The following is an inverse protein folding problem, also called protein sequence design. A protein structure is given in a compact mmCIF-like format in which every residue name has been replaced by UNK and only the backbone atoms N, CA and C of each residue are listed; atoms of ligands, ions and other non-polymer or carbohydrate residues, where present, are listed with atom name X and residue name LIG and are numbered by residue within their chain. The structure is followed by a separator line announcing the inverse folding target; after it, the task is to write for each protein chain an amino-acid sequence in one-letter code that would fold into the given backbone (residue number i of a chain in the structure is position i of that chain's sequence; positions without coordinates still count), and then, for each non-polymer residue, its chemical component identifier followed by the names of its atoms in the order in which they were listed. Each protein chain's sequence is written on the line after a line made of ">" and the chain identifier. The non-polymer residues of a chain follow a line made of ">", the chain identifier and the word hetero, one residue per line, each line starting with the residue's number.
data_IF_340523258725
#
_entry.id   IF_340523258725
#
_cell.length_a   1.000
_cell.length_b   1.000
_cell.length_c   1.000
_cell.angle_alpha   90.00
_cell.angle_beta   90.00
_cell.angle_gamma   90.00
#
_symmetry.space_group_name_H-M   'P 1'
#
loop_
_entity.id
_entity.type
_entity.pdbx_description
1 polymer ?
#
# COMPACT_ATOMS: atom_id res chain seq x y z
N UNK A 1 -15.06 -16.64 -14.09
CA UNK A 1 -15.78 -16.47 -12.90
C UNK A 1 -14.65 -15.63 -11.82
N UNK A 2 -13.50 -16.53 -11.74
CA UNK A 2 -12.15 -16.00 -10.82
C UNK A 2 -11.79 -14.75 -10.71
N UNK A 3 -12.24 -13.78 -11.82
CA UNK A 3 -11.92 -12.63 -12.27
C UNK A 3 -12.57 -11.50 -11.53
N UNK A 4 -13.99 -12.08 -11.79
CA UNK A 4 -15.14 -10.99 -10.65
C UNK A 4 -14.50 -11.35 -9.31
N UNK A 5 -14.66 -11.91 -8.64
CA UNK A 5 -14.28 -12.51 -7.61
C UNK A 5 -12.98 -11.70 -6.85
N UNK A 6 -11.66 -11.71 -7.51
CA UNK A 6 -10.83 -11.08 -7.30
C UNK A 6 -11.20 -9.43 -7.63
N UNK A 7 -11.70 -9.01 -8.31
CA UNK A 7 -12.28 -8.09 -8.51
C UNK A 7 -13.05 -7.25 -7.37
N UNK A 8 -14.05 -7.90 -7.05
CA UNK A 8 -14.96 -7.56 -5.88
C UNK A 8 -14.39 -7.49 -4.85
N UNK A 9 -13.12 -8.31 -4.39
CA UNK A 9 -12.87 -8.42 -3.17
C UNK A 9 -10.98 -8.55 -3.36
N UNK A 10 -10.47 -7.30 -3.47
CA UNK A 10 -9.34 -7.27 -4.29
C UNK A 10 -7.86 -7.92 -3.24
N UNK A 11 -8.55 -8.32 -1.77
CA UNK A 11 -7.61 -8.69 -0.32
C UNK A 11 -7.75 -10.36 -0.44
N UNK A 12 -8.41 -11.23 -1.51
CA UNK A 12 -9.10 -12.19 -1.42
C UNK A 12 -7.57 -13.36 -2.51
N UNK A 13 -7.60 -14.16 -1.23
CA UNK A 13 -6.11 -14.95 -2.32
C UNK A 13 -6.17 -16.01 -2.99
N UNK A 14 -5.15 -16.60 -3.93
CA UNK A 14 -5.39 -17.38 -4.76
C UNK A 14 -6.40 -18.88 -4.48
N UNK A 15 -5.85 -19.18 -2.98
CA UNK A 15 -6.05 -20.03 -2.24
C UNK A 15 -7.87 -20.65 -2.01
N UNK A 16 -8.28 -19.05 -1.12
CA UNK A 16 -9.94 -18.82 -1.07
C UNK A 16 -10.52 -18.68 -2.25
N UNK A 17 -9.60 -18.16 -3.54
CA UNK A 17 -10.31 -18.27 -5.28
C UNK A 17 -10.74 -19.82 -5.04
N UNK A 18 -9.34 -20.50 -5.36
CA UNK A 18 -9.77 -22.42 -5.95
C UNK A 18 -10.87 -22.54 -4.66
N UNK A 19 -11.05 -22.59 -3.55
CA UNK A 19 -12.08 -23.42 -2.61
C UNK A 19 -13.14 -22.77 -2.98
N UNK A 20 -13.39 -21.05 -3.08
CA UNK A 20 -14.85 -20.90 -4.04
C UNK A 20 -15.73 -21.35 -5.26
N UNK A 21 -14.29 -21.81 -5.83
CA UNK A 21 -14.93 -22.37 -7.33
C UNK A 21 -14.86 -24.01 -6.79
N UNK A 22 -15.17 -24.73 -6.01
CA UNK A 22 -14.82 -25.82 -5.91
C UNK A 22 -14.95 -26.80 -7.14
N UNK A 23 -13.50 -26.31 -8.34
CA UNK A 23 -13.10 -27.08 -9.09
C UNK A 23 -11.71 -27.82 -8.90
N UNK A 24 -11.39 -28.94 -9.33
CA UNK A 24 -10.08 -29.82 -9.30
C UNK A 24 -8.88 -28.66 -9.90
N UNK A 25 -8.66 -27.12 -9.35
CA UNK A 25 -7.76 -26.34 -10.52
C UNK A 25 -6.74 -26.47 -9.24
N UNK A 26 -5.45 -26.30 -9.97
CA UNK A 26 -4.09 -25.62 -8.74
C UNK A 26 -4.24 -24.30 -8.48
N UNK A 27 -3.75 -23.78 -7.80
CA UNK A 27 -3.68 -22.44 -7.21
C UNK A 27 -2.53 -21.98 -8.26
N UNK A 28 -1.58 -22.30 -8.72
CA UNK A 28 -0.50 -21.82 -10.06
C UNK A 28 -1.57 -21.71 -11.23
N UNK A 29 -2.65 -22.63 -11.61
CA UNK A 29 -3.19 -22.10 -13.07
C UNK A 29 -4.32 -20.83 -12.23
N UNK A 30 -4.55 -20.53 -11.21
CA UNK A 30 -5.44 -19.52 -11.00
C UNK A 30 -4.45 -18.16 -10.50
N UNK A 31 -3.29 -18.30 -10.16
CA UNK A 31 -2.75 -17.04 -10.70
C UNK A 31 -2.35 -16.93 -12.11
N UNK A 32 -2.33 -18.07 -12.94
CA UNK A 32 -1.53 -17.61 -14.21
C UNK A 32 -3.00 -16.95 -14.91
N UNK A 33 -4.45 -17.34 -14.43
CA UNK A 33 -5.35 -16.38 -15.43
C UNK A 33 -5.42 -15.62 -14.92
N UNK A 34 -5.20 -15.51 -13.44
CA UNK A 34 -5.05 -13.45 -13.04
C UNK A 34 -4.27 -12.90 -13.27
N UNK A 35 -3.24 -13.26 -13.88
CA UNK A 35 -1.94 -12.31 -14.41
C UNK A 35 -2.73 -12.22 -15.97
N UNK A 36 -2.91 -13.42 -16.82
CA UNK A 36 -3.33 -13.06 -18.04
C UNK A 36 -4.44 -12.08 -18.07
N UNK A 37 -5.50 -12.13 -17.13
CA UNK A 37 -6.50 -11.12 -16.81
C UNK A 37 -5.84 -9.64 -16.18
N UNK A 38 -4.46 -9.77 -16.09
CA UNK A 38 -3.82 -7.76 -15.75
C UNK A 38 -4.23 -7.55 -14.27
N UNK A 39 -4.58 -8.76 -12.98
CA UNK A 39 -4.67 -9.01 -11.89
C UNK A 39 -3.43 -8.95 -11.25
N UNK A 40 -2.96 -8.26 -10.67
CA UNK A 40 -1.55 -8.73 -10.16
C UNK A 40 -1.49 -8.39 -9.07
N UNK A 41 -0.93 -9.45 -8.06
CA UNK A 41 -0.92 -9.13 -6.09
C UNK A 41 -0.19 -7.88 -5.78
N UNK A 42 -0.68 -6.90 -5.11
CA UNK A 42 0.22 -5.60 -4.76
C UNK A 42 -0.50 -5.74 -3.00
N UNK A 43 0.79 -5.14 -2.66
CA UNK A 43 0.62 -4.39 -0.95
C UNK A 43 0.15 -3.58 -0.87
N UNK A 44 -1.66 -3.00 -0.20
CA UNK A 44 -1.80 -1.86 -0.05
C UNK A 44 -1.07 -0.74 0.89
N UNK A 45 -1.42 0.33 0.50
CA UNK A 45 -0.27 1.30 1.37
C UNK A 45 -0.76 1.56 2.15
N UNK A 46 0.10 1.68 3.39
CA UNK A 46 -0.13 2.05 5.08
C UNK A 46 -0.29 3.71 4.66
N UNK A 47 -1.22 3.91 5.31
CA UNK A 47 -1.64 5.08 5.34
C UNK A 47 -2.56 5.81 6.56
N UNK A 48 -2.58 6.87 6.89
CA UNK A 48 -3.28 7.09 8.43
C UNK A 48 -4.91 7.02 8.30
N UNK A 49 -5.65 6.35 9.06
CA UNK A 49 -7.04 5.97 9.01
C UNK A 49 -7.53 7.73 9.03
N UNK A 50 -8.15 8.00 7.68
CA UNK A 50 -8.91 9.64 8.03
C UNK A 50 -10.30 9.35 8.50
N UNK A 51 -10.90 9.97 9.29
CA UNK A 51 -12.29 10.09 9.59
C UNK A 51 -12.95 11.28 8.45
N UNK A 52 -14.12 10.99 8.35
CA UNK A 52 -15.13 11.47 7.48
C UNK A 52 -15.16 13.49 7.85
N UNK A 53 -15.08 13.49 8.91
CA UNK A 53 -14.29 15.16 9.23
C UNK A 53 -13.62 15.72 8.71
N UNK A 54 -12.12 14.68 8.42
CA UNK A 54 -10.59 14.87 7.59
C UNK A 54 -10.97 15.11 6.22
N UNK A 55 -11.32 14.23 6.20
CA UNK A 55 -11.89 14.19 4.88
C UNK A 55 -12.23 15.49 3.76
N UNK A 56 -13.31 15.89 4.18
CA UNK A 56 -14.04 17.32 4.19
C UNK A 56 -13.47 18.45 4.61
N UNK A 57 -12.93 18.33 5.35
CA UNK A 57 -11.81 19.76 5.71
C UNK A 57 -10.67 19.61 4.87
N UNK A 58 -9.87 18.75 4.10
CA UNK A 58 -8.72 18.76 3.77
C UNK A 58 -9.24 18.78 1.88
N UNK A 59 -10.53 18.34 1.62
CA UNK A 59 -11.17 18.72 -0.20
C UNK A 59 -11.44 20.19 0.15
N UNK A 60 -11.90 20.86 0.83
CA UNK A 60 -12.34 22.51 0.95
C UNK A 60 -11.20 23.00 1.28
N UNK A 61 -10.15 22.72 2.06
CA UNK A 61 -8.55 23.27 2.05
C UNK A 61 -7.84 23.40 0.54
N UNK A 62 -7.68 21.92 -0.17
CA UNK A 62 -7.77 21.90 -1.41
C UNK A 62 -8.62 22.63 -2.54
N UNK A 63 -9.90 23.02 -2.27
CA UNK A 63 -10.64 23.80 -3.11
C UNK A 63 -10.08 25.24 -3.03
N UNK A 64 -10.49 26.00 -1.87
CA UNK A 64 -9.96 27.31 -1.53
C UNK A 64 -8.18 27.39 -2.19
N UNK A 65 -7.80 26.61 -2.44
CA UNK A 65 -6.08 27.11 -2.67
C UNK A 65 -5.73 26.47 -3.76
N UNK A 66 -6.44 25.63 -4.87
CA UNK A 66 -6.45 25.00 -5.77
C UNK A 66 -5.14 26.16 -6.88
N UNK A 67 -6.20 27.28 -6.97
CA UNK A 67 -5.87 28.73 -7.40
C UNK A 67 -4.62 29.55 -7.19
N UNK A 68 -4.20 29.11 -5.92
CA UNK A 68 -3.09 29.68 -4.98
C UNK A 68 -1.73 30.02 -6.23
N UNK A 69 -1.34 31.08 -6.64
CA UNK A 69 -0.07 31.81 -7.11
C UNK A 69 1.32 31.28 -6.12
N UNK A 70 2.29 30.70 -7.03
CA UNK A 70 3.57 30.00 -5.81
C UNK A 70 4.20 31.23 -5.05
N UNK A 71 4.08 31.81 -5.56
CA UNK A 71 4.66 33.20 -4.27
C UNK A 71 4.26 33.64 -3.14
N UNK A 72 2.44 32.91 -3.30
CA UNK A 72 1.99 32.90 -1.79
C UNK A 72 1.91 31.54 -1.31
N UNK A 73 2.43 30.31 -1.69
CA UNK A 73 3.04 29.22 -0.90
C UNK A 73 4.47 29.28 -0.56
N UNK A 74 5.24 30.03 -0.30
CA UNK A 74 6.64 30.32 -0.62
C UNK A 74 6.75 31.46 0.49
N UNK A 75 5.63 32.14 0.62
CA UNK A 75 5.47 33.13 2.15
C UNK A 75 4.88 32.50 3.27
N UNK A 76 4.65 31.39 3.33
CA UNK A 76 4.12 30.16 4.43
C UNK A 76 5.17 29.85 5.22
N UNK A 77 5.09 30.09 6.13
CA UNK A 77 6.38 29.00 7.25
C UNK A 77 5.57 27.74 7.74
N UNK A 78 5.97 26.93 7.21
CA UNK A 78 5.17 25.47 7.57
C UNK A 78 6.43 25.04 8.96
N UNK A 79 5.50 24.48 10.15
CA UNK A 79 6.41 24.17 11.12
C UNK A 79 5.84 22.86 11.41
N UNK A 80 6.44 22.12 11.66
CA UNK A 80 5.95 20.31 12.29
C UNK A 80 7.33 19.77 13.27
N UNK A 81 6.31 19.23 13.97
CA UNK A 81 7.52 18.85 15.37
C UNK A 81 7.85 17.22 14.98
N UNK A 82 9.09 17.07 14.43
CA UNK A 82 9.80 15.14 14.23
C UNK A 82 10.56 14.93 15.10
N UNK A 83 9.72 13.77 15.81
CA UNK A 83 10.66 13.28 16.91
C UNK A 83 12.21 12.17 16.63
N UNK A 84 13.15 12.64 16.64
CA UNK A 84 14.66 11.88 16.38
C UNK A 84 14.76 10.83 17.01
N UNK A 85 14.71 9.54 17.07
CA UNK A 85 15.56 8.39 17.55
C UNK A 85 16.83 8.06 17.07
N UNK A 86 17.85 8.52 18.51
CA UNK A 86 19.04 7.72 17.65
C UNK A 86 19.51 6.20 18.26
N UNK A 87 19.16 5.95 16.98
CA UNK A 87 19.57 5.04 16.26
C UNK A 87 20.68 4.02 17.47
N UNK A 88 20.77 3.12 18.36
CA UNK A 88 22.26 2.64 18.77
C UNK A 88 22.03 2.13 17.72
N UNK A 89 23.94 1.50 17.24
CA UNK A 89 24.82 1.51 16.41
C UNK A 89 24.27 -0.28 16.30
N UNK A 90 24.37 -0.94 17.31
CA UNK A 90 24.87 -2.05 17.46
C UNK A 90 23.77 -3.40 17.50
N UNK A 91 22.50 -3.09 17.25
CA UNK A 91 21.42 -3.75 16.63
C UNK A 91 21.40 -4.55 15.20
N UNK A 92 22.04 -4.84 14.19
CA UNK A 92 22.31 -5.19 13.41
C UNK A 92 23.49 -6.36 13.19
N UNK A 93 24.17 -6.13 13.76
CA UNK A 93 24.97 -7.60 13.49
C UNK A 93 24.78 -8.77 13.69
N UNK A 94 23.28 -9.25 14.11
CA UNK A 94 23.08 -10.72 14.67
C UNK A 94 22.90 -11.38 14.12
N UNK A 95 21.95 -10.68 12.84
CA UNK A 95 20.89 -11.45 12.15
C UNK A 95 21.91 -11.89 10.62
N UNK A 96 22.84 -11.45 10.28
CA UNK A 96 23.62 -12.51 9.15
C UNK A 96 24.81 -12.92 9.29
N UNK A 97 24.18 -13.97 10.01
CA UNK A 97 24.86 -15.37 9.95
C UNK A 97 25.64 -15.62 9.11
N UNK A 98 26.86 -15.81 8.23
CA UNK A 98 27.89 -16.17 7.22
C UNK A 98 27.43 -17.19 6.73
N UNK A 99 27.19 -17.47 4.93
CA UNK A 99 27.61 -18.26 4.39
C UNK A 99 28.70 -17.94 3.18
N UNK A 100 30.17 -18.05 3.01
CA UNK A 100 31.40 -18.72 2.43
C UNK A 100 30.60 -18.17 0.55
N UNK A 101 31.65 -17.86 -0.18
CA UNK A 101 32.52 -18.30 -0.94
C UNK A 101 33.26 -17.49 -1.98
N UNK A 102 34.71 -17.19 -1.73
CA UNK A 102 35.35 -16.34 -2.80
C UNK A 102 35.86 -18.13 -3.43
#
# INVERSE_FOLDING_TARGET
>A
METRTAKTQPMISSRMIKDSLKLPVSTVTVRRCLCEANLFARSPRKVPLLQKRHVLKRIQFSKEHINWPKEKWRNILWTDYSFWVQWPCEAILKNYGHTTKY
#
